data_IF_902936521687
#
_entry.id   IF_902936521687
#
_cell.length_a   1.000
_cell.length_b   1.000
_cell.length_c   1.000
_cell.angle_alpha   90.00
_cell.angle_beta   90.00
_cell.angle_gamma   90.00
#
_symmetry.space_group_name_H-M   'P 1'
#
loop_
_entity.id
_entity.type
_entity.pdbx_description
1 polymer ?
#
# COMPACT_ATOMS: atom_id res chain seq x y z
N UNK A 1 -30.12 -63.25 -21.58
CA UNK A 1 -28.81 -63.84 -21.47
C UNK A 1 -27.78 -62.90 -22.12
N UNK A 2 -27.34 -62.04 -21.17
CA UNK A 2 -26.51 -61.86 -20.13
C UNK A 2 -26.66 -60.21 -19.56
N UNK A 3 -26.83 -60.05 -18.62
CA UNK A 3 -26.49 -58.91 -17.68
C UNK A 3 -25.20 -58.28 -18.05
N UNK A 4 -25.07 -57.06 -18.10
CA UNK A 4 -23.84 -56.34 -17.70
C UNK A 4 -23.98 -55.15 -16.64
N UNK A 5 -23.44 -56.00 -15.36
CA UNK A 5 -23.80 -54.50 -14.71
C UNK A 5 -22.68 -53.62 -14.82
N UNK A 6 -23.23 -51.86 -15.00
CA UNK A 6 -22.60 -50.99 -14.92
C UNK A 6 -22.12 -50.24 -13.11
N UNK A 7 -20.76 -50.50 -12.96
CA UNK A 7 -20.84 -49.64 -11.76
C UNK A 7 -20.87 -48.14 -11.58
N UNK A 8 -21.27 -48.01 -10.82
CA UNK A 8 -21.38 -46.07 -10.59
C UNK A 8 -20.38 -45.37 -9.76
N UNK A 9 -19.15 -45.24 -10.38
CA UNK A 9 -18.06 -44.27 -9.29
C UNK A 9 -18.37 -43.17 -9.05
N UNK A 10 -18.62 -43.14 -7.91
CA UNK A 10 -18.89 -41.86 -7.36
C UNK A 10 -17.77 -40.34 -7.45
N UNK A 11 -18.80 -39.31 -8.19
CA UNK A 11 -17.50 -38.60 -8.26
C UNK A 11 -18.08 -36.96 -7.55
N UNK A 12 -16.84 -36.47 -7.09
CA UNK A 12 -16.43 -35.54 -6.44
C UNK A 12 -17.55 -34.20 -6.42
N UNK A 13 -17.84 -33.28 -5.38
CA UNK A 13 -18.85 -32.92 -5.49
C UNK A 13 -18.11 -31.41 -5.86
N UNK A 14 -18.67 -31.07 -6.77
CA UNK A 14 -18.65 -29.68 -7.82
C UNK A 14 -20.02 -29.09 -7.38
N UNK A 15 -19.75 -28.03 -7.03
CA UNK A 15 -21.00 -27.26 -6.04
C UNK A 15 -21.53 -26.54 -7.31
N UNK A 16 -22.75 -27.48 -7.81
CA UNK A 16 -23.81 -27.09 -9.08
C UNK A 16 -24.40 -25.78 -8.89
N UNK A 17 -24.26 -24.27 -9.21
CA UNK A 17 -24.48 -23.40 -9.26
C UNK A 17 -26.05 -23.37 -10.42
N UNK A 18 -27.43 -23.45 -9.51
CA UNK A 18 -28.64 -24.23 -10.82
C UNK A 18 -28.65 -22.83 -12.09
N UNK A 19 -28.28 -22.74 -12.80
CA UNK A 19 -28.72 -22.39 -14.21
C UNK A 19 -30.45 -22.37 -14.58
N UNK A 20 -30.86 -21.70 -13.98
CA UNK A 20 -32.35 -21.82 -14.66
C UNK A 20 -31.88 -21.06 -16.06
N UNK A 21 -32.05 -21.68 -17.12
CA UNK A 21 -32.55 -21.08 -18.45
C UNK A 21 -34.00 -21.37 -18.91
N UNK A 22 -34.64 -20.12 -18.80
CA UNK A 22 -35.80 -20.44 -19.08
C UNK A 22 -35.86 -19.73 -20.65
N UNK A 23 -35.92 -20.00 -21.73
CA UNK A 23 -36.98 -19.23 -22.98
C UNK A 23 -36.00 -18.18 -23.07
N UNK A 24 -34.55 -17.84 -23.11
CA UNK A 24 -34.19 -16.88 -23.98
C UNK A 24 -33.88 -15.37 -22.86
N UNK A 25 -34.59 -15.49 -21.81
CA UNK A 25 -35.08 -14.75 -20.93
C UNK A 25 -33.71 -14.81 -20.02
N UNK A 26 -32.47 -13.74 -19.49
CA UNK A 26 -31.56 -13.70 -18.71
C UNK A 26 -32.72 -13.54 -17.18
N UNK A 27 -32.73 -14.31 -16.04
CA UNK A 27 -32.74 -14.14 -14.99
C UNK A 27 -31.78 -13.94 -14.34
N UNK A 28 -32.18 -12.72 -13.71
CA UNK A 28 -30.87 -12.24 -12.86
C UNK A 28 -31.33 -12.54 -11.10
N UNK A 29 -30.63 -13.76 -10.68
CA UNK A 29 -30.71 -14.38 -9.53
C UNK A 29 -30.65 -12.94 -8.00
N UNK A 30 -31.95 -12.83 -7.52
CA UNK A 30 -32.14 -11.82 -6.49
C UNK A 30 -31.64 -11.97 -5.38
N UNK A 31 -30.96 -13.22 -5.14
CA UNK A 31 -30.31 -13.44 -4.00
C UNK A 31 -28.40 -13.37 -4.59
N UNK A 32 -28.11 -13.00 -5.72
CA UNK A 32 -27.21 -12.17 -5.74
C UNK A 32 -26.86 -11.08 -5.59
N UNK A 33 -26.08 -10.53 -4.56
CA UNK A 33 -25.91 -9.57 -3.57
C UNK A 33 -24.70 -9.08 -5.00
N UNK A 34 -25.38 -8.06 -5.68
CA UNK A 34 -24.48 -6.94 -6.50
C UNK A 34 -24.50 -5.87 -5.14
N UNK A 35 -23.40 -5.81 -5.11
CA UNK A 35 -23.06 -5.14 -4.05
C UNK A 35 -22.99 -3.65 -4.71
N UNK A 36 -23.46 -2.66 -4.31
CA UNK A 36 -23.73 -1.32 -5.55
C UNK A 36 -22.19 -1.40 -5.23
N UNK A 37 -22.02 -0.04 -6.13
CA UNK A 37 -20.57 0.74 -6.43
C UNK A 37 -20.52 1.55 -4.98
N UNK A 38 -21.24 2.00 -4.34
CA UNK A 38 -21.44 2.70 -2.92
C UNK A 38 -20.93 1.86 -1.59
N UNK A 39 -21.59 0.61 -2.05
CA UNK A 39 -21.58 -0.04 -0.63
C UNK A 39 -19.29 -0.47 -0.67
N UNK A 40 -19.02 -0.64 -1.93
CA UNK A 40 -17.92 -1.20 -1.70
C UNK A 40 -16.86 -0.14 -1.90
N UNK A 41 -17.11 0.96 -2.34
CA UNK A 41 -16.84 1.99 -1.57
C UNK A 41 -16.54 2.55 -0.08
N UNK A 42 -17.73 2.33 0.12
CA UNK A 42 -17.65 2.73 2.04
C UNK A 42 -17.19 1.37 2.68
N UNK A 43 -16.74 0.20 2.12
CA UNK A 43 -16.25 -1.23 2.71
C UNK A 43 -14.52 -0.82 2.33
N UNK A 44 -14.00 0.02 1.27
CA UNK A 44 -12.89 0.63 1.26
C UNK A 44 -12.52 1.69 1.83
N UNK A 45 -13.31 2.42 2.00
CA UNK A 45 -13.32 3.45 3.23
C UNK A 45 -12.94 2.51 4.99
N UNK A 46 -13.73 1.69 4.94
CA UNK A 46 -13.78 1.44 6.58
C UNK A 46 -12.29 0.51 6.52
N UNK A 47 -11.51 0.01 5.33
CA UNK A 47 -10.38 -0.80 5.24
C UNK A 47 -9.27 0.83 6.37
N UNK A 48 -9.40 1.66 5.28
CA UNK A 48 -8.33 2.68 5.56
C UNK A 48 -8.78 3.21 7.11
N UNK A 49 -9.67 3.53 7.88
CA UNK A 49 -10.24 4.07 8.79
C UNK A 49 -9.26 2.45 9.88
N UNK A 50 -9.83 1.56 9.44
CA UNK A 50 -9.17 0.43 10.79
C UNK A 50 -7.73 0.62 10.66
N UNK A 51 -7.19 0.34 8.92
CA UNK A 51 -5.72 1.00 9.61
C UNK A 51 -4.89 1.80 10.08
N UNK A 52 -5.78 3.73 9.97
CA UNK A 52 -5.55 4.49 10.57
C UNK A 52 -5.48 3.88 12.31
N UNK A 53 -6.66 3.34 13.18
CA UNK A 53 -6.99 2.83 13.83
C UNK A 53 -5.45 2.02 14.73
N UNK A 54 -5.48 1.12 13.61
CA UNK A 54 -4.16 0.17 14.05
C UNK A 54 -3.07 0.60 13.67
N UNK A 55 -2.65 1.49 13.23
CA UNK A 55 -0.86 2.09 12.38
C UNK A 55 -0.51 1.38 11.59
N UNK A 56 -1.55 0.86 10.97
CA UNK A 56 -1.46 -0.52 9.93
C UNK A 56 -0.08 0.09 8.57
N UNK A 57 0.58 -0.51 8.28
CA UNK A 57 1.66 -0.51 7.05
C UNK A 57 0.88 -0.23 5.91
N UNK A 58 0.58 0.69 5.14
CA UNK A 58 0.23 0.24 3.95
C UNK A 58 1.05 0.68 2.94
N UNK A 59 0.81 0.04 1.60
CA UNK A 59 1.80 -0.09 0.33
C UNK A 59 1.16 0.91 -0.53
N UNK A 60 1.46 1.71 -1.61
CA UNK A 60 1.05 2.38 -2.77
C UNK A 60 1.46 2.49 -3.67
N UNK A 61 1.85 3.37 -4.70
CA UNK A 61 2.71 3.22 -5.38
C UNK A 61 3.16 5.19 -5.64
N UNK A 62 4.16 5.55 -5.75
CA UNK A 62 4.04 6.96 -5.62
C UNK A 62 3.66 7.29 -7.13
N UNK A 63 2.45 8.34 -7.18
CA UNK A 63 1.63 8.60 -8.07
C UNK A 63 2.51 10.00 -8.87
N UNK A 64 2.51 11.20 -7.77
CA UNK A 64 3.33 12.69 -7.99
C UNK A 64 3.86 13.09 -6.79
N UNK A 65 3.93 14.80 -6.82
CA UNK A 65 4.59 15.11 -6.35
C UNK A 65 3.85 16.80 -6.67
N UNK A 66 3.16 17.36 -5.92
CA UNK A 66 2.21 18.28 -6.07
C UNK A 66 2.21 19.47 -5.04
N UNK A 67 2.06 20.80 -5.41
CA UNK A 67 1.84 21.71 -5.04
C UNK A 67 0.56 22.31 -4.76
N UNK A 68 -0.14 22.11 -2.92
CA UNK A 68 -1.41 22.82 -3.01
C UNK A 68 -1.65 24.15 -3.12
N UNK A 69 -2.79 24.62 -2.83
CA UNK A 69 -3.24 26.16 -2.85
C UNK A 69 -2.49 26.54 -1.87
N UNK A 70 -2.51 26.08 -0.64
CA UNK A 70 -2.05 26.89 0.88
C UNK A 70 -0.03 26.90 0.45
N UNK A 71 0.40 26.16 -0.78
CA UNK A 71 1.73 26.24 -1.08
C UNK A 71 2.87 25.56 -0.55
N UNK A 72 2.13 24.20 0.25
CA UNK A 72 2.81 22.99 0.43
C UNK A 72 2.98 22.24 -0.38
N UNK A 73 4.01 21.62 -0.41
CA UNK A 73 4.43 20.65 -1.32
C UNK A 73 4.12 19.16 -0.86
N UNK A 74 3.79 18.12 -1.66
CA UNK A 74 3.17 16.94 -1.20
C UNK A 74 3.52 15.80 -2.06
N UNK A 75 3.59 14.97 -1.80
CA UNK A 75 3.45 13.60 -2.14
C UNK A 75 2.38 12.81 -2.36
N UNK A 76 1.93 12.05 -3.70
CA UNK A 76 1.03 11.80 -3.84
C UNK A 76 1.28 10.39 -4.21
N UNK A 77 -0.21 9.43 -3.33
CA UNK A 77 -0.25 8.26 -4.00
C UNK A 77 -1.80 7.64 -3.93
N UNK A 78 -1.78 6.27 -4.07
CA UNK A 78 -3.56 5.61 -4.37
C UNK A 78 -3.53 4.46 -3.43
N UNK A 79 -4.14 4.09 -2.47
CA UNK A 79 -4.76 3.11 -2.35
C UNK A 79 -6.35 2.71 -2.08
N UNK A 80 -6.37 1.63 -2.70
CA UNK A 80 -7.90 0.95 -2.98
C UNK A 80 -8.56 2.06 -3.45
N UNK A 81 -8.18 2.92 -4.45
CA UNK A 81 -9.29 3.97 -5.12
C UNK A 81 -8.90 5.78 -4.36
N UNK A 82 -8.76 5.30 -3.17
CA UNK A 82 -8.47 6.91 -2.81
C UNK A 82 -7.12 7.36 -2.68
N UNK A 83 -7.36 9.00 -3.18
CA UNK A 83 -5.97 9.44 -2.95
C UNK A 83 -5.25 9.84 -1.30
N UNK A 84 -4.12 9.71 -1.37
CA UNK A 84 -3.27 9.76 -0.47
C UNK A 84 -2.19 10.95 -0.49
N UNK A 85 -2.31 11.90 0.42
CA UNK A 85 -1.11 12.91 0.69
C UNK A 85 -0.39 12.61 1.94
N UNK A 86 0.61 12.65 1.25
CA UNK A 86 2.22 12.60 1.97
C UNK A 86 2.74 14.03 2.03
N UNK A 87 3.04 14.71 3.14
CA UNK A 87 3.81 16.16 3.40
C UNK A 87 5.30 15.93 2.78
N UNK A 88 5.77 16.73 2.47
CA UNK A 88 7.05 16.65 2.44
C UNK A 88 7.87 16.26 3.35
N UNK A 89 7.76 17.24 4.47
CA UNK A 89 8.26 16.77 5.73
C UNK A 89 8.25 15.52 6.29
N UNK A 90 6.86 14.39 6.08
CA UNK A 90 6.76 13.21 6.36
C UNK A 90 7.27 11.93 5.30
N UNK A 91 7.71 12.41 4.08
CA UNK A 91 7.92 11.66 3.13
C UNK A 91 9.65 11.34 3.33
N UNK A 92 10.39 11.89 4.09
CA UNK A 92 11.40 11.32 4.29
C UNK A 92 12.29 11.22 5.80
N UNK A 93 13.07 10.41 6.39
CA UNK A 93 13.74 10.18 7.30
C UNK A 93 14.90 11.39 7.36
N UNK A 94 15.27 12.94 8.26
CA UNK A 94 16.11 13.32 8.51
C UNK A 94 16.91 13.48 6.94
N UNK A 95 16.79 14.40 6.10
CA UNK A 95 17.75 15.58 5.73
C UNK A 95 17.51 16.75 7.05
N UNK A 96 18.53 16.42 7.45
CA UNK A 96 19.07 17.59 8.73
C UNK A 96 19.06 18.54 8.25
N UNK A 97 18.46 19.27 8.55
CA UNK A 97 18.58 21.25 8.44
C UNK A 97 18.52 21.49 10.09
N UNK A 98 19.26 22.26 10.53
CA UNK A 98 19.08 23.02 12.12
C UNK A 98 18.25 23.47 12.57
N UNK A 99 16.92 22.67 11.66
CA UNK A 99 15.45 23.21 12.71
C UNK A 99 14.66 24.05 11.83
N UNK A 100 15.59 24.84 10.96
CA UNK A 100 15.02 26.09 9.79
C UNK A 100 14.56 24.69 8.36
N UNK A 101 13.64 24.68 8.02
CA UNK A 101 13.07 24.27 6.83
C UNK A 101 13.74 25.49 5.56
N UNK A 102 14.83 25.27 5.09
CA UNK A 102 15.17 25.97 4.71
C UNK A 102 14.67 25.25 2.81
N UNK A 103 14.43 26.28 2.26
CA UNK A 103 14.45 26.30 0.58
C UNK A 103 15.11 25.13 -0.02
N UNK A 104 16.49 25.34 -0.14
CA UNK A 104 17.11 24.36 -0.28
C UNK A 104 16.65 22.52 0.00
N UNK A 105 16.26 22.76 1.83
CA UNK A 105 15.90 21.19 2.14
C UNK A 105 14.79 20.87 1.40
N UNK A 106 13.90 21.73 0.90
CA UNK A 106 12.70 21.14 0.43
C UNK A 106 12.83 20.85 -1.14
N UNK A 107 13.50 21.29 -1.65
CA UNK A 107 13.85 21.60 -3.21
C UNK A 107 14.66 20.20 -3.05
N UNK A 108 15.36 19.67 -1.96
CA UNK A 108 16.25 18.81 -2.48
C UNK A 108 15.41 17.27 -2.10
N UNK A 109 14.30 17.49 -1.56
CA UNK A 109 13.23 16.25 -0.62
C UNK A 109 12.47 16.58 -1.82
N UNK A 110 11.96 16.83 -2.67
CA UNK A 110 11.11 17.10 -4.09
C UNK A 110 12.07 16.41 -5.33
N UNK A 111 13.10 17.01 -5.55
CA UNK A 111 14.19 16.13 -6.31
C UNK A 111 14.10 15.16 -5.91
N UNK A 112 14.57 14.08 -4.83
CA UNK A 112 14.68 12.70 -4.67
C UNK A 112 13.09 12.29 -4.48
N UNK A 113 12.46 13.05 -4.21
CA UNK A 113 10.77 11.62 -4.31
C UNK A 113 10.22 12.20 -5.67
N UNK A 114 10.96 13.16 -6.64
CA UNK A 114 10.52 13.10 -8.01
C UNK A 114 11.17 12.02 -8.64
N UNK A 115 12.55 11.18 -8.41
CA UNK A 115 13.27 10.03 -8.39
C UNK A 115 12.62 9.25 -8.37
N UNK A 116 11.64 8.93 -7.32
CA UNK A 116 10.94 7.64 -6.53
C UNK A 116 9.66 7.70 -7.41
N UNK A 117 9.38 8.69 -8.19
CA UNK A 117 8.11 8.05 -9.05
C UNK A 117 7.73 6.79 -9.77
N UNK A 118 6.77 6.60 -9.16
CA UNK A 118 6.39 4.89 -10.06
C UNK A 118 6.71 3.84 -9.19
N UNK A 119 7.68 4.14 -7.74
CA UNK A 119 7.70 3.01 -6.99
C UNK A 119 7.03 2.98 -6.59
N UNK A 120 6.71 1.46 -5.07
CA UNK A 120 5.94 1.33 -4.18
C UNK A 120 6.54 2.06 -2.44
N UNK A 121 5.93 2.90 -2.28
CA UNK A 121 5.97 3.49 -1.34
C UNK A 121 5.37 2.78 0.27
N UNK A 122 5.80 2.70 1.55
CA UNK A 122 5.37 2.45 3.11
C UNK A 122 4.95 3.69 3.21
N UNK A 123 3.55 3.71 4.25
CA UNK A 123 3.04 4.93 4.93
C UNK A 123 2.00 3.92 5.48
N UNK A 124 1.87 5.21 6.89
CA UNK A 124 1.04 5.02 7.68
C UNK A 124 0.23 6.13 7.74
N UNK A 125 -1.40 6.45 8.21
CA UNK A 125 -2.60 7.24 8.22
C UNK A 125 -1.84 7.50 9.23
N UNK A 126 -2.09 9.11 9.06
CA UNK A 126 -1.75 9.99 10.10
C UNK A 126 -3.62 10.69 10.63
N UNK A 127 -4.54 10.77 9.34
CA UNK A 127 -5.24 12.24 9.75
C UNK A 127 -6.53 11.07 8.12
N UNK A 128 -7.64 11.24 9.06
CA UNK A 128 -8.86 10.68 7.65
C UNK A 128 -9.60 11.79 7.99
N UNK A 129 -10.34 12.62 6.89
CA UNK A 129 -11.36 13.32 6.82
C UNK A 129 -12.37 12.43 6.32
N UNK A 130 -13.69 11.86 7.23
CA UNK A 130 -14.88 11.59 6.56
C UNK A 130 -15.79 12.51 5.92
N UNK A 131 -15.90 13.24 5.96
CA UNK A 131 -16.57 14.46 5.05
C UNK A 131 -15.82 15.09 3.81
N UNK A 132 -15.20 15.48 3.60
CA UNK A 132 -14.19 15.26 2.39
C UNK A 132 -13.48 14.49 1.95
N UNK A 133 -13.41 12.67 2.24
CA UNK A 133 -12.67 11.46 1.66
C UNK A 133 -11.23 11.84 1.54
N UNK A 134 -10.61 12.99 2.60
CA UNK A 134 -9.44 12.93 2.31
C UNK A 134 -8.35 12.67 3.43
N UNK A 135 -7.26 12.09 3.14
CA UNK A 135 -6.18 11.07 3.93
C UNK A 135 -4.67 11.72 3.58
N UNK A 136 -4.34 11.84 4.91
CA UNK A 136 -2.77 12.24 4.85
C UNK A 136 -2.20 11.05 5.86
N UNK A 137 -1.12 11.21 5.12
CA UNK A 137 -0.19 9.48 5.77
C UNK A 137 1.09 10.15 5.87
N UNK A 138 2.08 9.34 6.22
CA UNK A 138 3.32 9.85 6.63
C UNK A 138 4.23 8.47 6.14
N UNK A 139 5.05 8.93 5.26
CA UNK A 139 6.11 7.64 4.68
C UNK A 139 7.21 7.15 6.16
N UNK A 140 7.19 8.57 6.82
CA UNK A 140 8.58 8.73 7.53
C UNK A 140 7.94 8.00 8.73
N UNK A 141 7.17 7.64 9.42
CA UNK A 141 6.56 7.07 10.76
C UNK A 141 6.86 4.94 10.16
N UNK A 142 6.29 4.75 8.56
CA UNK A 142 6.46 3.74 8.11
C UNK A 142 7.61 3.15 8.61
N UNK A 143 8.43 4.04 8.10
CA UNK A 143 9.96 3.59 7.41
C UNK A 143 10.75 3.85 9.35
N UNK A 144 10.20 4.58 10.07
CA UNK A 144 10.72 4.41 11.74
C UNK A 144 10.31 2.86 12.27
N UNK A 145 8.63 2.89 11.84
CA UNK A 145 7.95 1.64 13.07
C UNK A 145 9.14 0.29 12.20
N UNK A 146 9.12 0.18 10.91
CA UNK A 146 10.14 -0.75 10.11
C UNK A 146 11.43 -0.98 10.92
N UNK A 147 12.02 0.01 11.17
CA UNK A 147 13.39 -0.06 12.33
C UNK A 147 13.16 -0.19 13.39
N UNK A 148 12.40 -0.44 13.93
CA UNK A 148 11.92 -0.32 15.41
C UNK A 148 12.15 -2.11 15.41
N UNK A 149 10.86 -2.59 14.45
CA UNK A 149 11.05 -3.93 14.22
C UNK A 149 11.54 -4.84 13.83
N UNK A 150 12.47 -4.33 12.68
CA UNK A 150 13.36 -5.52 12.14
C UNK A 150 14.64 -5.21 12.33
N UNK A 151 15.05 -3.87 13.13
CA UNK A 151 16.52 -3.34 13.26
C UNK A 151 16.84 -3.52 15.06
N UNK A 152 15.72 -3.59 15.78
CA UNK A 152 16.04 -3.28 16.68
C UNK A 152 15.36 -4.16 17.57
N UNK A 153 14.62 -5.31 17.52
CA UNK A 153 13.72 -6.34 17.76
C UNK A 153 12.58 -5.69 18.52
N UNK A 154 12.49 -4.30 18.64
CA UNK A 154 11.32 -4.29 19.70
C UNK A 154 10.18 -5.24 19.81
N UNK A 155 9.29 -5.95 18.89
CA UNK A 155 8.35 -6.82 18.96
C UNK A 155 8.82 -8.54 19.17
N UNK A 156 10.14 -8.83 18.82
CA UNK A 156 10.94 -9.83 18.67
C UNK A 156 11.87 -10.62 19.69
N UNK A 157 12.36 -10.06 20.47
CA UNK A 157 13.41 -9.82 21.75
C UNK A 157 14.89 -9.87 20.93
N UNK A 158 15.01 -9.84 19.75
CA UNK A 158 16.39 -10.05 18.70
C UNK A 158 16.24 -9.36 17.65
N UNK A 159 16.91 -8.31 16.77
CA UNK A 159 16.85 -7.84 15.83
C UNK A 159 17.17 -9.14 14.66
N UNK A 160 15.77 -8.82 13.34
CA UNK A 160 15.44 -9.64 12.64
C UNK A 160 16.53 -9.31 11.43
N UNK A 161 17.65 -8.39 11.37
CA UNK A 161 18.32 -8.24 10.64
C UNK A 161 19.88 -8.05 11.50
N UNK A 162 20.97 -9.08 10.49
CA UNK A 162 22.09 -9.28 11.58
C UNK A 162 23.18 -9.03 10.12
N UNK A 163 24.72 -8.79 10.47
CA UNK A 163 25.06 -9.09 9.81
C UNK A 163 25.51 -10.52 9.15
N UNK A 164 25.52 -10.66 7.39
CA UNK A 164 25.53 -11.76 6.54
C UNK A 164 24.46 -12.92 6.49
N UNK A 165 23.49 -12.15 7.01
CA UNK A 165 21.66 -11.93 7.06
C UNK A 165 21.53 -11.41 4.90
N UNK A 166 20.64 -12.60 4.45
CA UNK A 166 20.20 -12.39 2.64
C UNK A 166 19.15 -11.58 3.26
N UNK A 167 18.84 -10.45 2.27
CA UNK A 167 17.44 -9.89 2.55
C UNK A 167 17.08 -9.49 1.08
N UNK A 168 15.78 -9.73 1.16
CA UNK A 168 15.09 -8.69 0.08
C UNK A 168 14.92 -7.25 0.37
N UNK A 169 15.53 -6.33 -1.22
CA UNK A 169 15.61 -4.75 -1.04
C UNK A 169 14.81 -4.33 -2.09
N UNK A 170 13.91 -3.14 -1.66
CA UNK A 170 13.04 -2.14 -2.61
C UNK A 170 14.19 -1.10 -3.40
N UNK A 171 13.96 -1.50 -5.02
CA UNK A 171 14.79 -0.87 -5.36
C UNK A 171 13.83 0.68 -5.47
N UNK A 172 14.19 2.04 -5.26
CA UNK A 172 13.50 2.82 -4.92
C UNK A 172 13.82 4.52 -5.58
N UNK A 173 15.17 4.20 -6.59
CA UNK A 173 15.58 4.85 -7.47
C UNK A 173 16.66 4.66 -8.14
N UNK A 174 16.76 4.63 -9.86
CA UNK A 174 17.50 4.22 -10.45
C UNK A 174 18.53 5.80 -11.20
N UNK A 175 19.79 5.84 -10.86
CA UNK A 175 20.65 6.67 -10.89
C UNK A 175 21.70 5.92 -12.34
N UNK A 176 21.82 6.63 -13.04
CA UNK A 176 23.58 6.25 -14.48
C UNK A 176 24.56 5.82 -13.85
N UNK A 177 24.90 6.02 -12.15
CA UNK A 177 25.62 5.61 -11.67
C UNK A 177 25.75 5.19 -9.93
N UNK A 178 24.60 4.64 -9.71
CA UNK A 178 23.91 4.58 -8.13
C UNK A 178 22.58 4.00 -8.95
N UNK A 179 22.75 2.98 -7.71
CA UNK A 179 20.98 2.39 -7.16
C UNK A 179 20.29 2.34 -6.13
N UNK A 180 19.13 3.32 -5.99
CA UNK A 180 18.64 3.15 -4.25
C UNK A 180 18.19 2.25 -4.34
N UNK A 181 18.30 2.33 -2.83
CA UNK A 181 17.46 0.51 -2.13
C UNK A 181 16.61 1.15 -0.70
N UNK A 182 15.78 0.55 -0.45
CA UNK A 182 14.99 0.62 1.01
C UNK A 182 15.14 -0.77 1.74
N UNK A 183 15.92 -0.92 2.23
CA UNK A 183 16.21 -1.89 3.38
C UNK A 183 15.00 -2.05 4.49
N UNK A 184 14.40 -2.44 4.73
CA UNK A 184 13.10 -2.25 5.87
C UNK A 184 12.97 -0.99 6.71
N UNK A 185 13.08 0.19 6.00
CA UNK A 185 12.73 1.76 6.70
C UNK A 185 14.13 2.04 6.48
N UNK A 186 14.82 1.65 5.82
CA UNK A 186 16.64 2.07 6.02
C UNK A 186 16.72 2.13 4.34
N UNK A 187 17.20 3.26 3.60
CA UNK A 187 17.88 3.69 2.41
C UNK A 187 19.26 3.68 2.37
N UNK A 188 19.64 2.85 1.52
CA UNK A 188 20.90 2.36 0.90
C UNK A 188 21.33 3.31 -0.62
N UNK A 189 22.59 3.37 -1.08
CA UNK A 189 23.19 4.26 -2.06
C UNK A 189 24.24 2.91 -2.56
N UNK A 190 24.06 1.61 -3.59
CA UNK A 190 24.43 1.26 -4.15
C UNK A 190 25.01 1.64 -5.43
N UNK A 191 26.62 1.70 -5.60
CA UNK A 191 27.46 1.90 -6.96
C UNK A 191 27.87 0.64 -7.39
#
# INVERSE_FOLDING_TARGET
>A
MEDTKKTVLAGNGEKDVPRAVYDGVLTIDVDAQVESMEEQEEARWHQLLNAHRTRKILTGQLGGIEKLESGWMVAVTYFNGFRIIIPMNEMMINLQGDGRENADTLNRQVRIANNMLGCDIDFIIKDLDNKSRSVVASRKDAMLKKRQTFYLGEDTEKPMLYEGRIVEARVIAVAPKAVRLEVFGVEVSVR
#
